data_IF_316869092670
#
_entry.id   IF_316869092670
#
_cell.length_a   1.000
_cell.length_b   1.000
_cell.length_c   1.000
_cell.angle_alpha   90.00
_cell.angle_beta   90.00
_cell.angle_gamma   90.00
#
_symmetry.space_group_name_H-M   'P 1'
#
loop_
_entity.id
_entity.type
_entity.pdbx_description
1 polymer ?
#
# COMPACT_ATOMS: atom_id res chain seq x y z
N UNK A 1 24.72 -1.49 8.27
CA UNK A 1 23.13 -1.89 7.45
C UNK A 1 22.43 -0.84 8.29
N UNK A 2 22.26 0.08 8.05
CA UNK A 2 21.02 0.69 8.82
C UNK A 2 19.55 0.29 9.16
N UNK A 3 19.74 -0.11 10.44
CA UNK A 3 18.34 -1.10 10.88
C UNK A 3 17.27 -0.14 10.80
N UNK A 4 16.68 0.18 10.03
CA UNK A 4 15.41 1.19 10.21
C UNK A 4 14.16 0.57 11.00
N UNK A 5 14.32 1.29 11.92
CA UNK A 5 13.50 0.91 13.48
C UNK A 5 12.44 1.24 13.03
N UNK A 6 11.71 0.08 13.48
CA UNK A 6 10.31 -0.02 14.13
C UNK A 6 9.73 1.41 14.45
N UNK A 7 10.01 2.28 13.61
CA UNK A 7 8.96 3.76 13.61
C UNK A 7 7.11 3.98 13.92
N UNK A 8 6.77 4.77 14.01
CA UNK A 8 5.22 5.06 13.35
C UNK A 8 4.80 4.06 12.85
N UNK A 9 3.70 3.35 13.52
CA UNK A 9 2.81 2.47 12.74
C UNK A 9 3.39 2.17 11.05
N UNK A 10 3.37 0.57 10.77
CA UNK A 10 3.79 0.16 9.79
C UNK A 10 2.45 0.11 9.27
N UNK A 11 3.01 0.59 7.59
CA UNK A 11 2.19 1.06 6.48
C UNK A 11 2.69 -0.43 5.82
N UNK A 12 1.13 -0.55 5.06
CA UNK A 12 1.98 -2.16 4.21
C UNK A 12 2.25 -1.14 2.83
N UNK A 13 2.90 -2.02 2.10
CA UNK A 13 3.78 -1.08 0.77
C UNK A 13 2.53 -0.80 0.15
N UNK A 14 1.76 0.10 -0.63
CA UNK A 14 0.41 -0.03 -1.56
C UNK A 14 1.00 -0.80 -2.80
N UNK A 15 2.08 -0.87 -3.30
CA UNK A 15 2.49 -1.42 -4.61
C UNK A 15 2.63 -2.82 -4.63
N UNK A 16 2.98 -3.60 -3.76
CA UNK A 16 3.01 -4.99 -3.17
C UNK A 16 1.66 -5.52 -3.32
N UNK A 17 0.70 -5.15 -1.89
CA UNK A 17 -0.16 -4.78 -1.77
C UNK A 17 -1.44 -4.79 -2.44
N UNK A 18 -0.88 -4.51 -3.48
CA UNK A 18 -1.84 -4.59 -4.85
C UNK A 18 -1.28 -5.64 -5.94
N UNK A 19 -0.63 -6.51 -5.44
CA UNK A 19 0.07 -7.95 -5.99
C UNK A 19 -0.30 -8.80 -4.84
N UNK A 20 -1.42 -8.20 -4.02
CA UNK A 20 -1.31 -9.55 -2.87
C UNK A 20 -0.08 -9.79 -2.05
N UNK A 21 0.85 -9.34 -2.41
CA UNK A 21 2.11 -9.31 -1.68
C UNK A 21 1.87 -8.71 -0.07
N UNK A 22 2.18 -8.92 1.25
CA UNK A 22 1.74 -8.07 2.76
C UNK A 22 3.87 -7.78 2.94
N UNK A 23 3.73 -6.62 2.62
CA UNK A 23 5.08 -6.13 3.27
C UNK A 23 5.25 -5.21 3.87
N UNK A 24 5.36 -5.05 5.32
CA UNK A 24 5.60 -3.72 6.19
C UNK A 24 6.73 -2.93 5.41
N UNK A 25 6.47 -1.72 5.66
CA UNK A 25 7.57 -0.63 4.81
C UNK A 25 8.44 -0.18 6.35
N UNK A 26 9.48 0.40 6.09
CA UNK A 26 10.62 1.13 6.76
C UNK A 26 10.57 2.47 6.22
N UNK A 27 10.29 3.13 7.89
CA UNK A 27 9.93 5.10 7.64
C UNK A 27 11.49 5.06 8.18
N UNK A 28 11.89 6.45 7.19
CA UNK A 28 12.90 7.44 7.78
C UNK A 28 12.64 8.48 8.56
N UNK A 29 12.87 8.41 9.96
CA UNK A 29 12.65 9.99 10.63
C UNK A 29 13.05 11.23 10.08
N UNK A 30 14.33 11.15 9.68
CA UNK A 30 14.97 12.40 9.01
C UNK A 30 14.46 13.07 7.77
N UNK A 31 13.91 12.22 6.92
CA UNK A 31 13.20 12.50 5.44
C UNK A 31 11.54 12.69 5.20
N UNK A 32 11.25 11.88 6.55
CA UNK A 32 9.52 11.41 6.03
C UNK A 32 9.30 10.38 5.60
N UNK A 33 9.94 10.00 4.57
CA UNK A 33 9.56 8.91 3.57
C UNK A 33 9.30 7.15 4.38
N UNK A 34 8.52 7.12 4.18
CA UNK A 34 8.48 5.43 3.78
C UNK A 34 9.08 4.82 2.55
N UNK A 35 9.71 3.43 2.97
CA UNK A 35 10.37 2.71 1.75
C UNK A 35 10.19 1.54 1.49
N UNK A 36 9.93 0.48 0.41
CA UNK A 36 9.55 -0.59 0.80
C UNK A 36 11.22 -1.59 0.03
N UNK A 37 11.27 -2.64 0.99
CA UNK A 37 12.47 -3.24 0.65
C UNK A 37 12.11 -4.14 -0.26
N UNK A 38 10.71 -4.63 -1.11
CA UNK A 38 11.18 -5.53 -2.26
C UNK A 38 10.72 -4.74 -3.48
N UNK A 39 9.94 -3.89 -3.68
CA UNK A 39 9.89 -2.82 -5.00
C UNK A 39 10.37 -1.71 -5.24
N UNK A 40 10.77 -1.64 -4.35
CA UNK A 40 11.86 0.01 -4.14
C UNK A 40 10.74 1.19 -4.03
N UNK A 41 9.40 0.95 -4.08
CA UNK A 41 8.76 1.88 -3.50
C UNK A 41 9.41 2.86 -2.54
N UNK A 42 9.12 3.90 -2.54
CA UNK A 42 9.53 5.09 -1.76
C UNK A 42 8.56 6.54 -2.10
N UNK A 43 8.29 7.07 -0.89
CA UNK A 43 6.71 7.63 -0.69
C UNK A 43 6.46 8.63 0.61
N UNK A 44 5.81 9.98 0.47
CA UNK A 44 5.43 10.33 1.93
C UNK A 44 4.45 9.27 2.77
N UNK A 45 4.46 9.79 3.30
CA UNK A 45 2.49 9.00 4.25
C UNK A 45 1.48 9.47 3.62
N UNK A 46 1.06 10.37 2.81
CA UNK A 46 0.00 10.84 2.25
C UNK A 46 0.29 9.83 0.90
N UNK A 47 1.15 9.81 0.24
CA UNK A 47 1.20 8.66 -1.23
C UNK A 47 1.04 7.78 -0.28
N UNK A 48 1.43 7.11 0.75
CA UNK A 48 1.12 5.14 1.18
C UNK A 48 -0.50 5.74 1.48
N UNK A 49 -0.77 6.37 1.71
CA UNK A 49 -2.51 6.13 2.46
C UNK A 49 -3.12 6.00 1.25
N UNK A 50 -2.96 7.32 -0.01
CA UNK A 50 -3.75 7.19 -1.28
C UNK A 50 -3.41 6.04 -2.23
N UNK A 51 -2.47 5.19 -2.40
CA UNK A 51 -2.25 4.15 -2.53
C UNK A 51 -2.75 3.02 -2.00
N UNK A 52 -2.71 2.92 -0.21
CA UNK A 52 -3.76 2.15 0.16
C UNK A 52 -4.84 2.17 0.31
N UNK A 53 -5.85 3.46 -0.53
CA UNK A 53 -7.37 3.61 -0.65
C UNK A 53 -7.87 2.90 -1.69
N UNK A 54 -6.43 3.16 -2.87
CA UNK A 54 -6.40 2.41 -4.39
C UNK A 54 -6.53 1.31 -4.39
N UNK A 55 -5.64 0.82 -3.53
CA UNK A 55 -5.78 -1.17 -3.79
C UNK A 55 -7.23 -1.41 -3.17
N UNK A 56 -7.85 -0.55 -1.92
CA UNK A 56 -8.73 -0.84 -2.21
C UNK A 56 -10.17 -0.74 -2.57
N UNK A 57 -10.21 0.15 -4.13
CA UNK A 57 -10.93 -0.02 -4.75
C UNK A 57 -10.87 -1.19 -5.99
N UNK A 58 -10.10 -1.61 -5.48
CA UNK A 58 -9.39 -2.85 -6.74
C UNK A 58 -10.33 -3.81 -6.03
N UNK A 59 -10.45 -3.98 -4.97
CA UNK A 59 -10.96 -5.28 -4.16
C UNK A 59 -12.81 -4.95 -3.66
N UNK A 60 -12.83 -3.62 -4.17
CA UNK A 60 -14.33 -2.90 -3.42
C UNK A 60 -15.53 -4.37 -3.96
N UNK A 61 -15.16 -5.29 -5.39
CA UNK A 61 -16.45 -5.32 -5.82
C UNK A 61 -16.02 -6.71 -5.56
N UNK A 62 -15.33 -7.46 -5.35
CA UNK A 62 -14.11 -8.37 -5.56
C UNK A 62 -15.36 -9.88 -5.16
N UNK A 63 -16.69 -9.90 -4.75
CA UNK A 63 -17.67 -10.99 -3.92
C UNK A 63 -18.75 -10.64 -4.86
N UNK A 64 -18.70 -9.13 -5.51
CA UNK A 64 -20.20 -9.38 -6.84
C UNK A 64 -19.50 -9.82 -8.42
N UNK A 65 -20.33 -10.78 -8.48
CA UNK A 65 -20.75 -11.07 -9.92
C UNK A 65 -21.05 -9.89 -10.76
N UNK A 66 -20.83 -8.98 -11.42
CA UNK A 66 -22.01 -8.95 -12.36
C UNK A 66 -22.63 -9.50 -13.45
N UNK A 67 -24.01 -9.05 -13.56
CA UNK A 67 -24.24 -9.65 -15.14
C UNK A 67 -24.59 -8.65 -15.53
N UNK A 68 -25.59 -8.61 -16.86
CA UNK A 68 -25.83 -7.84 -18.09
C UNK A 68 -27.03 -6.78 -17.76
N UNK A 69 -27.85 -7.02 -16.59
CA UNK A 69 -28.97 -6.35 -16.22
C UNK A 69 -28.28 -5.09 -14.85
N UNK A 70 -27.59 -5.55 -14.54
CA UNK A 70 -26.89 -4.89 -13.10
C UNK A 70 -26.26 -3.27 -14.01
N UNK A 71 -26.48 -2.68 -15.36
CA UNK A 71 -25.70 -2.08 -15.75
C UNK A 71 -26.92 -1.24 -17.31
N UNK A 72 -28.04 -1.94 -17.12
CA UNK A 72 -29.41 -1.18 -17.81
C UNK A 72 -30.08 -0.44 -17.39
#
# INVERSE_FOLDING_TARGET
MAQLGKGKLNYRCPLCFMRDLDIDMFYNKETGIYSCIRCQFRGTEEEVLQGNEDVRKKYKAMYKRFDKFDFD
#
